data_IF_213264780355
#
_entry.id   IF_213264780355
#
_cell.length_a   1.000
_cell.length_b   1.000
_cell.length_c   1.000
_cell.angle_alpha   90.00
_cell.angle_beta   90.00
_cell.angle_gamma   90.00
#
_symmetry.space_group_name_H-M   'P 1'
#
loop_
_entity.id
_entity.type
_entity.pdbx_description
1 polymer ?
#
# COMPACT_ATOMS: atom_id res chain seq x y z
N UNK A 1 1.36 -13.12 -4.04
CA UNK A 1 0.36 -11.91 -4.60
C UNK A 1 2.05 -10.98 -5.72
N UNK A 2 3.08 -10.91 -5.34
CA UNK A 2 3.82 -10.29 -5.98
C UNK A 2 4.48 -11.06 -7.69
N UNK A 3 4.21 -12.04 -7.35
CA UNK A 3 4.42 -12.85 -8.75
C UNK A 3 3.26 -13.01 -9.90
N UNK A 4 2.22 -12.98 -9.31
CA UNK A 4 0.79 -12.93 -9.84
C UNK A 4 0.44 -11.53 -10.44
N UNK A 5 0.19 -10.64 -9.79
CA UNK A 5 0.02 -8.94 -10.38
C UNK A 5 0.84 -8.34 -10.21
N UNK A 6 2.24 -8.65 -9.75
CA UNK A 6 3.38 -7.56 -10.28
C UNK A 6 3.54 -6.33 -8.92
N UNK A 7 4.64 -6.09 -9.09
CA UNK A 7 5.10 -4.39 -8.24
C UNK A 7 5.01 -3.46 -9.10
N UNK A 8 4.43 -2.12 -9.46
CA UNK A 8 4.43 -1.54 -10.27
C UNK A 8 5.80 -0.66 -10.38
N UNK A 9 6.22 -0.64 -11.51
CA UNK A 9 7.59 0.10 -11.77
C UNK A 9 7.38 0.74 -13.30
N UNK A 10 7.30 1.85 -13.49
CA UNK A 10 7.43 2.53 -14.43
C UNK A 10 8.31 2.36 -15.97
N UNK A 11 9.43 2.02 -14.73
CA UNK A 11 10.62 1.32 -15.22
C UNK A 11 11.05 0.28 -16.15
N UNK A 12 10.16 -0.68 -15.47
CA UNK A 12 10.11 -2.00 -15.33
C UNK A 12 11.39 -2.55 -14.48
N UNK A 13 11.88 -4.04 -14.27
CA UNK A 13 12.53 -4.57 -13.70
C UNK A 13 14.06 -3.72 -14.17
N UNK A 14 14.79 -4.15 -13.49
CA UNK A 14 15.95 -2.93 -14.17
C UNK A 14 17.45 -3.95 -13.38
N UNK A 15 16.90 -4.89 -12.35
CA UNK A 15 17.90 -5.79 -11.74
C UNK A 15 17.51 -7.11 -11.60
N UNK A 16 18.42 -7.52 -11.21
CA UNK A 16 18.06 -9.46 -10.97
C UNK A 16 17.07 -9.12 -9.89
N UNK A 17 16.48 -9.68 -9.29
CA UNK A 17 15.74 -9.88 -7.79
C UNK A 17 16.76 -11.03 -7.03
N UNK A 18 17.09 -10.55 -5.65
CA UNK A 18 17.91 -11.31 -4.69
C UNK A 18 17.18 -12.36 -4.18
N UNK A 19 16.08 -12.98 -5.14
CA UNK A 19 15.39 -13.57 -4.34
C UNK A 19 14.57 -14.36 -5.37
N UNK A 20 15.26 -14.11 -6.93
CA UNK A 20 15.36 -15.18 -8.31
C UNK A 20 14.93 -16.00 -7.85
N UNK A 21 15.95 -17.08 -6.71
CA UNK A 21 15.74 -18.36 -6.39
C UNK A 21 14.68 -19.05 -5.86
N UNK A 22 13.81 -18.02 -5.45
CA UNK A 22 12.49 -18.61 -4.43
C UNK A 22 11.41 -18.84 -4.92
N UNK A 23 10.76 -19.40 -3.83
CA UNK A 23 9.14 -19.63 -5.16
C UNK A 23 8.68 -18.57 -5.21
N UNK A 24 8.55 -17.16 -4.29
CA UNK A 24 7.99 -16.32 -4.45
C UNK A 24 8.95 -15.01 -4.08
N UNK A 25 9.38 -15.21 -5.34
CA UNK A 25 10.11 -13.55 -6.15
C UNK A 25 9.25 -12.41 -6.38
N UNK A 26 9.94 -11.36 -5.75
CA UNK A 26 8.98 -10.25 -6.49
C UNK A 26 9.58 -9.71 -7.61
N UNK A 27 8.66 -9.45 -8.47
CA UNK A 27 8.46 -8.92 -10.30
C UNK A 27 7.89 -7.26 -10.06
N UNK A 28 8.74 -6.60 -10.70
CA UNK A 28 8.36 -5.61 -11.29
C UNK A 28 8.13 -5.30 -12.62
N UNK A 29 6.86 -4.50 -12.54
CA UNK A 29 6.61 -4.75 -13.56
C UNK A 29 5.38 -3.18 -14.68
N UNK A 30 5.77 -2.39 -15.46
CA UNK A 30 5.16 -1.40 -16.06
C UNK A 30 3.55 -1.79 -15.92
N UNK A 31 3.15 -3.17 -15.94
CA UNK A 31 1.65 -3.44 -15.54
C UNK A 31 1.61 -3.87 -13.98
N UNK A 32 2.23 -3.91 -13.29
CA UNK A 32 2.09 -3.86 -12.36
C UNK A 32 0.85 -3.55 -11.08
N UNK A 33 0.36 -4.15 -10.80
CA UNK A 33 -0.70 -3.43 -9.73
C UNK A 33 -0.70 -3.22 -8.56
N UNK A 34 0.71 -3.82 -7.70
CA UNK A 34 0.88 -3.55 -6.42
C UNK A 34 1.31 -1.75 -6.15
N UNK A 35 1.76 -1.07 -5.71
CA UNK A 35 2.21 -0.15 -5.32
C UNK A 35 3.33 -0.30 -4.25
N UNK A 36 4.38 -0.15 -3.85
CA UNK A 36 5.43 -0.28 -3.08
C UNK A 36 6.20 0.90 -2.55
N UNK A 37 5.25 1.88 -1.74
CA UNK A 37 6.14 3.39 -1.32
C UNK A 37 7.22 3.28 -0.84
N UNK A 38 7.82 1.85 -0.22
CA UNK A 38 9.02 2.55 0.36
C UNK A 38 8.24 2.39 1.81
N UNK A 39 9.48 2.96 2.64
CA UNK A 39 9.45 3.50 4.08
C UNK A 39 8.69 4.99 4.53
N UNK A 40 7.24 4.97 3.90
CA UNK A 40 6.60 6.35 4.05
C UNK A 40 5.06 5.72 3.63
N UNK A 41 4.97 6.05 4.74
CA UNK A 41 3.50 6.03 4.89
C UNK A 41 2.23 7.03 4.48
N UNK A 42 3.10 8.09 5.04
CA UNK A 42 1.58 9.22 4.28
C UNK A 42 2.16 8.99 2.62
N UNK A 43 2.81 9.28 2.31
CA UNK A 43 2.97 8.78 0.43
C UNK A 43 2.17 7.47 0.51
N UNK A 44 1.95 6.46 1.31
CA UNK A 44 1.55 5.31 1.00
C UNK A 44 -0.31 5.64 1.41
N UNK A 45 -0.44 6.35 2.04
CA UNK A 45 -1.75 6.91 2.44
C UNK A 45 -2.52 7.95 0.87
N UNK A 46 -1.59 8.52 0.78
CA UNK A 46 -1.43 9.35 -0.30
C UNK A 46 -1.80 8.74 -1.57
N UNK A 47 -1.47 7.60 -1.87
CA UNK A 47 -1.87 6.58 -2.96
C UNK A 47 -2.43 6.10 -2.88
N UNK A 48 -3.45 5.56 -1.15
CA UNK A 48 -4.62 5.24 -1.19
C UNK A 48 -5.75 6.07 -1.44
N UNK A 49 -5.42 7.39 -0.65
CA UNK A 49 -6.74 8.63 -1.14
C UNK A 49 -6.42 8.74 -2.88
N UNK A 50 -5.67 8.44 -3.39
CA UNK A 50 -6.11 9.32 -4.97
C UNK A 50 -6.48 7.69 -5.85
N UNK A 51 -6.27 6.74 -5.16
CA UNK A 51 -7.38 5.18 -5.41
C UNK A 51 -9.07 5.42 -5.28
N UNK A 52 -8.51 5.46 -3.37
CA UNK A 52 -10.18 5.72 -3.11
C UNK A 52 -11.02 6.81 -3.47
N UNK A 53 -10.65 7.86 -4.24
CA UNK A 53 -11.61 8.78 -4.77
C UNK A 53 -12.01 8.99 -6.13
N UNK A 54 -11.02 7.55 -6.81
CA UNK A 54 -11.21 7.58 -8.26
C UNK A 54 -12.40 7.75 -9.14
N UNK A 55 -13.32 7.40 -8.18
CA UNK A 55 -14.58 6.72 -8.59
C UNK A 55 -15.48 8.27 -8.81
N UNK A 56 -14.52 9.73 -8.12
CA UNK A 56 -15.34 10.32 -8.17
C UNK A 56 -14.37 11.77 -9.44
N UNK A 57 -13.50 11.37 -8.84
CA UNK A 57 -12.16 12.58 -9.49
C UNK A 57 -12.02 12.29 -10.90
N UNK A 58 -12.12 10.86 -11.10
CA UNK A 58 -11.88 10.56 -12.70
C UNK A 58 -12.79 9.42 -13.76
N UNK A 59 -14.14 9.19 -12.43
CA UNK A 59 -14.66 8.48 -13.14
C UNK A 59 -14.68 7.07 -13.23
N UNK A 60 -13.51 6.35 -12.44
CA UNK A 60 -13.25 5.34 -12.55
C UNK A 60 -13.30 4.50 -11.40
N UNK A 61 -13.89 3.53 -11.19
CA UNK A 61 -13.88 2.99 -9.58
C UNK A 61 -12.56 2.56 -9.38
N UNK A 62 -11.53 2.57 -8.31
CA UNK A 62 -10.76 1.54 -7.75
C UNK A 62 -11.04 1.12 -6.77
N UNK A 63 -10.63 -0.10 -6.10
CA UNK A 63 -11.26 -0.34 -4.86
C UNK A 63 -9.39 -0.67 -4.16
N UNK A 64 -8.83 0.20 -3.33
CA UNK A 64 -7.49 -0.16 -2.54
C UNK A 64 -7.61 -0.19 -1.73
N UNK A 65 -6.72 -1.57 -1.30
CA UNK A 65 -6.20 -2.16 0.42
C UNK A 65 -4.66 -1.58 0.89
N UNK A 66 -4.71 -0.54 1.58
CA UNK A 66 -3.43 -0.37 2.32
C UNK A 66 -3.19 -1.62 3.79
N UNK A 67 -1.86 -2.15 3.30
CA UNK A 67 -1.54 -2.84 4.67
C UNK A 67 -0.34 -1.94 5.41
N UNK A 68 0.08 -1.95 6.27
CA UNK A 68 0.86 -1.47 7.28
C UNK A 68 1.16 -1.85 8.51
N UNK A 69 1.78 -1.62 9.33
CA UNK A 69 2.20 -1.95 10.63
C UNK A 69 1.03 -0.91 11.48
N UNK A 70 0.01 -1.46 12.23
CA UNK A 70 -1.34 -0.99 12.96
C UNK A 70 -0.71 0.40 13.39
N UNK A 71 0.50 0.31 14.31
CA UNK A 71 0.92 1.79 14.86
C UNK A 71 1.41 2.69 14.22
N UNK A 72 1.86 2.79 12.61
CA UNK A 72 1.99 3.85 11.84
C UNK A 72 0.79 4.08 11.38
N UNK A 73 -0.34 3.79 11.44
CA UNK A 73 -1.47 4.05 11.30
C UNK A 73 -2.11 5.38 11.65
N UNK A 74 -3.15 5.82 12.16
CA UNK A 74 -3.92 6.88 12.26
C UNK A 74 -2.87 7.53 13.23
N UNK A 75 -2.05 6.57 14.01
CA UNK A 75 -1.02 7.82 15.16
C UNK A 75 -0.15 8.33 14.38
N UNK A 76 0.39 8.44 13.34
CA UNK A 76 1.76 8.59 12.39
C UNK A 76 0.75 9.35 11.36
N UNK A 77 -0.43 8.86 10.48
CA UNK A 77 -0.77 9.56 9.60
C UNK A 77 -2.13 10.11 9.68
N UNK A 78 -2.47 10.36 11.11
CA UNK A 78 -4.03 10.61 11.15
C UNK A 78 -4.74 11.75 10.39
N UNK A 79 -4.19 12.76 10.26
CA UNK A 79 -4.48 14.20 9.57
C UNK A 79 -5.13 13.83 8.53
N UNK A 80 -4.08 12.94 7.52
CA UNK A 80 -4.65 12.27 6.29
C UNK A 80 -5.65 11.56 6.15
N UNK A 81 -5.84 10.53 7.78
CA UNK A 81 -7.13 9.65 7.50
C UNK A 81 -8.02 10.96 8.00
N UNK A 82 -8.52 11.61 7.96
CA UNK A 82 -9.03 13.01 8.49
C UNK A 82 -9.60 13.91 7.11
N UNK A 83 -8.71 14.11 6.50
CA UNK A 83 -8.65 14.13 5.13
C UNK A 83 -9.13 13.73 4.56
N UNK A 84 -9.41 12.19 4.28
CA UNK A 84 -9.69 11.12 3.53
C UNK A 84 -11.20 11.05 3.53
N UNK A 85 -11.09 11.45 4.86
CA UNK A 85 -12.89 11.33 5.35
C UNK A 85 -13.88 12.56 4.71
N UNK A 86 -13.02 13.44 4.60
CA UNK A 86 -13.38 14.32 4.13
C UNK A 86 -13.88 14.43 2.47
N UNK A 87 -12.78 13.77 2.06
CA UNK A 87 -13.02 13.57 0.33
C UNK A 87 -13.64 12.35 0.31
N UNK A 88 -14.49 11.62 1.35
CA UNK A 88 -15.23 11.17 1.18
C UNK A 88 -14.78 9.63 0.26
N UNK A 89 -13.32 8.93 1.19
CA UNK A 89 -12.93 8.24 0.48
C UNK A 89 -13.46 7.14 0.49
N UNK A 90 -13.15 5.91 -0.75
CA UNK A 90 -13.65 4.72 -0.53
C UNK A 90 -12.72 3.49 -0.74
N UNK A 91 -12.27 3.05 0.65
CA UNK A 91 -11.53 1.62 0.21
C UNK A 91 -10.98 0.97 1.73
N UNK A 92 -9.84 -0.11 1.87
CA UNK A 92 -9.86 -0.40 3.44
C UNK A 92 -8.41 -0.25 3.65
N UNK A 93 -8.32 0.21 4.87
CA UNK A 93 -7.37 0.32 5.71
C UNK A 93 -6.68 -0.78 6.60
N UNK A 94 -5.75 -1.49 6.53
CA UNK A 94 -5.47 -2.62 7.03
C UNK A 94 -4.27 -2.50 7.96
N UNK A 95 -4.56 -2.09 9.15
CA UNK A 95 -3.20 -2.53 10.19
C UNK A 95 -2.97 -3.65 10.29
N UNK A 96 -1.77 -4.17 10.10
CA UNK A 96 -1.51 -5.60 10.25
C UNK A 96 -0.21 -5.40 11.64
N UNK A 97 -0.10 -6.74 11.83
CA UNK A 97 0.76 -6.76 13.48
C UNK A 97 0.25 -5.89 14.65
N UNK A 98 -1.20 -5.80 14.56
CA UNK A 98 -1.88 -5.09 15.64
C UNK A 98 -1.83 -6.16 16.66
N UNK A 99 -1.94 -5.22 17.66
CA UNK A 99 -2.35 -6.10 19.14
C UNK A 99 -1.27 -6.00 20.19
N UNK A 100 -1.72 -5.34 21.28
CA UNK A 100 -0.36 -4.88 22.28
C UNK A 100 0.21 -6.14 22.95
N UNK A 101 -0.18 -7.46 22.88
CA UNK A 101 0.39 -8.43 23.41
C UNK A 101 1.32 -9.19 21.88
N UNK A 102 0.74 -8.98 20.98
CA UNK A 102 0.53 -10.03 19.39
C UNK A 102 2.27 -9.36 18.70
N UNK A 103 2.75 -8.44 19.41
CA UNK A 103 3.47 -8.27 18.22
C UNK A 103 5.04 -7.76 19.85
N UNK A 104 4.99 -9.08 20.34
CA UNK A 104 5.75 -9.29 21.37
C UNK A 104 7.43 -8.84 21.57
N UNK A 105 7.48 -8.87 20.26
CA UNK A 105 9.28 -8.90 19.99
C UNK A 105 9.58 -7.58 19.97
N UNK A 106 8.80 -6.30 19.48
CA UNK A 106 8.94 -4.95 19.22
C UNK A 106 8.53 -3.80 19.69
N UNK A 107 7.99 -3.87 20.92
CA UNK A 107 8.39 -3.17 22.04
C UNK A 107 6.81 -3.21 22.81
#
# INVERSE_FOLDING_TARGET
MFRQIGIYNPKGQLYTPVDKDQVMYYREDKAGQILQEGINEAGGMASWIAAATSYSTSNRIMIPFYVYYSMFGFQRIGDLAWAAGDMQARGFLLGGTSGRTTLNGEG
#
